data_IF_584251126472
#
_entry.id   IF_584251126472
#
_cell.length_a   1.000
_cell.length_b   1.000
_cell.length_c   1.000
_cell.angle_alpha   90.00
_cell.angle_beta   90.00
_cell.angle_gamma   90.00
#
_symmetry.space_group_name_H-M   'P 1'
#
loop_
_entity.id
_entity.type
_entity.pdbx_description
1 polymer ?
#
# COMPACT_ATOMS: atom_id res chain seq x y z
N UNK A 1 8.94 -7.74 -12.84
CA UNK A 1 9.51 -6.75 -12.35
C UNK A 1 9.09 -5.98 -10.84
N UNK A 2 10.07 -6.33 -9.83
CA UNK A 2 9.22 -5.95 -8.45
C UNK A 2 9.78 -4.25 -8.15
N UNK A 3 8.68 -3.45 -7.80
CA UNK A 3 9.11 -2.28 -7.47
C UNK A 3 8.96 -1.62 -6.21
N UNK A 4 9.57 -1.41 -5.51
CA UNK A 4 9.51 -1.20 -3.79
C UNK A 4 10.05 0.40 -4.14
N UNK A 5 8.92 0.85 -3.70
CA UNK A 5 8.79 3.10 -3.04
C UNK A 5 8.69 3.25 -1.72
N UNK A 6 8.72 4.10 -1.26
CA UNK A 6 8.02 4.76 -0.22
C UNK A 6 6.35 4.88 -0.51
N UNK A 7 5.13 5.02 0.27
CA UNK A 7 4.32 4.90 0.71
C UNK A 7 3.86 6.45 0.26
N UNK A 8 4.70 7.41 0.57
CA UNK A 8 4.41 8.47 0.32
C UNK A 8 4.94 9.41 -1.30
N UNK A 9 5.60 8.09 -2.22
CA UNK A 9 5.68 8.20 -3.66
C UNK A 9 4.66 6.91 -3.95
N UNK A 10 4.31 6.32 -3.57
CA UNK A 10 3.07 5.80 -4.09
C UNK A 10 2.04 6.52 -5.20
N UNK A 11 2.13 7.47 -4.65
CA UNK A 11 0.93 8.68 -5.38
C UNK A 11 1.42 8.74 -6.55
N UNK A 12 2.75 8.95 -6.75
CA UNK A 12 3.28 9.15 -8.57
C UNK A 12 3.64 8.15 -9.32
N UNK A 13 3.49 6.58 -8.56
CA UNK A 13 3.32 5.25 -9.57
C UNK A 13 1.96 5.54 -10.75
N UNK A 14 2.25 5.50 -11.95
CA UNK A 14 1.04 5.34 -12.52
C UNK A 14 1.01 3.78 -13.17
N UNK A 15 -0.12 3.17 -12.66
CA UNK A 15 -0.13 1.83 -13.10
C UNK A 15 -0.95 1.38 -14.36
N UNK A 16 -0.62 0.46 -15.13
CA UNK A 16 -1.35 0.32 -15.86
C UNK A 16 -3.07 -0.79 -15.83
N UNK A 17 -3.86 -0.41 -16.21
CA UNK A 17 -5.48 -1.00 -15.97
C UNK A 17 -4.92 -2.36 -15.95
N UNK A 18 -5.39 -2.89 -14.43
CA UNK A 18 -5.77 -4.38 -14.13
C UNK A 18 -4.10 -4.43 -13.35
N UNK A 19 -3.14 -3.70 -13.49
CA UNK A 19 -2.15 -4.32 -12.38
C UNK A 19 -2.62 -4.81 -11.07
N UNK A 20 -1.67 -5.62 -10.77
CA UNK A 20 -1.69 -6.52 -9.47
C UNK A 20 -0.56 -5.72 -8.71
N UNK A 21 -0.74 -4.91 -7.10
CA UNK A 21 0.01 -4.36 -6.97
C UNK A 21 -0.24 -4.80 -5.44
N UNK A 22 0.65 -5.47 -4.88
CA UNK A 22 0.82 -5.36 -3.61
C UNK A 22 1.46 -4.71 -2.27
N UNK A 23 0.62 -3.87 -1.45
CA UNK A 23 1.35 -3.02 -0.56
C UNK A 23 1.53 -3.75 1.00
N UNK A 24 3.04 -3.76 1.46
CA UNK A 24 3.25 -4.28 1.93
C UNK A 24 3.34 -3.37 3.29
N UNK A 25 2.90 -3.32 4.40
CA UNK A 25 2.90 -2.60 5.81
C UNK A 25 3.17 -3.35 7.11
N UNK A 26 4.22 -2.33 8.11
CA UNK A 26 4.46 -3.09 9.01
C UNK A 26 3.06 -3.20 9.86
N UNK A 27 2.74 -3.86 11.14
CA UNK A 27 1.91 -3.89 12.01
C UNK A 27 2.03 -2.78 13.01
N UNK A 28 2.80 -1.65 12.72
CA UNK A 28 2.75 -0.70 13.41
C UNK A 28 1.47 0.00 13.64
N UNK A 29 -0.02 -0.63 14.43
CA UNK A 29 -1.11 -0.48 14.46
C UNK A 29 -1.18 0.55 14.94
N UNK A 30 -0.44 1.23 16.19
CA UNK A 30 -0.92 2.07 16.93
C UNK A 30 -0.34 3.68 16.65
N UNK A 31 0.39 4.08 15.00
CA UNK A 31 0.38 4.74 14.72
C UNK A 31 -0.88 5.27 13.00
N UNK A 32 -1.45 5.72 13.88
CA UNK A 32 -2.94 5.73 12.70
C UNK A 32 -2.77 6.86 11.60
N UNK A 33 -1.56 7.59 11.84
CA UNK A 33 -1.30 8.53 10.35
C UNK A 33 -0.74 7.53 9.18
N UNK A 34 0.30 6.59 10.18
CA UNK A 34 0.66 5.72 8.60
C UNK A 34 -0.80 4.66 8.12
N UNK A 35 -1.36 4.43 9.04
CA UNK A 35 -2.75 3.63 8.38
C UNK A 35 -3.54 4.31 7.16
N UNK A 36 -3.53 5.74 7.59
CA UNK A 36 -4.34 6.10 7.02
C UNK A 36 -3.92 6.76 5.30
N UNK A 37 -2.29 6.85 5.58
CA UNK A 37 -1.30 6.84 4.26
C UNK A 37 -1.40 5.89 3.62
N UNK A 38 -1.54 4.83 3.71
CA UNK A 38 -1.32 3.56 2.76
C UNK A 38 -2.64 2.98 2.44
N UNK A 39 -3.76 3.52 3.19
CA UNK A 39 -4.89 3.56 2.90
C UNK A 39 -5.79 4.35 1.36
N UNK A 40 -4.77 5.81 1.90
CA UNK A 40 -5.40 6.65 0.96
C UNK A 40 -4.11 6.46 -0.89
N UNK A 41 -3.04 5.81 -0.23
CA UNK A 41 -2.21 5.33 -1.18
C UNK A 41 -3.14 3.99 -2.09
N UNK A 42 -3.35 3.08 -1.94
CA UNK A 42 -4.31 1.68 -2.01
C UNK A 42 -5.63 2.58 -2.52
N UNK A 43 -6.29 3.97 -2.97
CA UNK A 43 -7.48 4.53 -3.28
C UNK A 43 -7.29 5.07 -4.35
N UNK A 44 -5.58 5.96 -4.57
CA UNK A 44 -5.10 6.61 -5.24
C UNK A 44 -4.62 6.08 -6.77
N UNK A 45 -4.29 4.50 -6.42
CA UNK A 45 -3.74 3.62 -7.10
C UNK A 45 -5.13 2.65 -7.82
N UNK A 46 -5.89 2.30 -6.80
CA UNK A 46 -7.21 1.74 -7.58
C UNK A 46 -7.69 2.59 -8.74
N UNK A 47 -7.69 4.08 -8.50
CA UNK A 47 -8.88 4.71 -8.88
C UNK A 47 -8.00 5.28 -10.37
N UNK A 48 -6.57 4.63 -10.81
CA UNK A 48 -5.75 4.60 -11.74
C UNK A 48 -5.81 3.44 -12.52
N UNK A 49 -6.81 2.06 -12.00
CA UNK A 49 -7.06 0.98 -12.63
C UNK A 49 -6.44 -0.38 -12.12
N UNK A 50 -5.10 -0.23 -10.90
CA UNK A 50 -5.28 -1.01 -10.27
C UNK A 50 -5.77 -1.89 -9.61
N UNK A 51 -5.23 -2.85 -9.29
CA UNK A 51 -5.96 -4.16 -8.27
C UNK A 51 -4.81 -4.22 -6.99
N UNK A 52 -5.26 -3.44 -5.78
CA UNK A 52 -4.50 -2.99 -5.01
C UNK A 52 -5.11 -4.12 -3.77
N UNK A 53 -3.82 -4.64 -3.11
CA UNK A 53 -3.96 -5.51 -1.89
C UNK A 53 -2.93 -5.45 -0.50
N UNK A 54 -3.25 -4.90 0.50
CA UNK A 54 -2.56 -4.61 1.89
C UNK A 54 -2.31 -5.79 2.82
N UNK A 55 -0.87 -6.00 2.88
CA UNK A 55 -0.63 -7.75 3.48
C UNK A 55 -0.28 -6.57 4.62
N UNK A 56 -0.40 -6.96 5.85
CA UNK A 56 0.02 -6.26 7.31
C UNK A 56 0.59 -8.02 7.74
N UNK A 57 1.57 -8.01 8.75
CA UNK A 57 2.32 -8.96 9.33
C UNK A 57 1.46 -8.89 10.48
N UNK A 58 1.01 -10.54 11.06
CA UNK A 58 0.11 -10.51 12.01
C UNK A 58 1.34 -10.42 12.94
N UNK A 59 1.34 -9.45 13.95
CA UNK A 59 2.82 -9.44 15.37
C UNK A 59 1.75 -10.54 16.37
N UNK A 60 2.43 -11.59 16.86
CA UNK A 60 1.98 -12.21 17.80
C UNK A 60 3.09 -11.91 18.67
N UNK A 61 2.27 -11.25 19.70
CA UNK A 61 3.51 -10.25 20.70
C UNK A 61 3.48 -12.15 21.77
N UNK A 62 4.94 -12.88 21.62
CA UNK A 62 5.22 -13.23 22.74
C UNK A 62 5.62 -13.07 23.87
#
# INVERSE_FOLDING_TARGET
MVYSSNVNNLKYYQPFQGEKILIAANNDKQNKEYVSTIKEAATALKSKGAITSIVIPYSFRR
#
